data_IF_621911102212
#
_entry.id   IF_621911102212
#
_cell.length_a   1.000
_cell.length_b   1.000
_cell.length_c   1.000
_cell.angle_alpha   90.00
_cell.angle_beta   90.00
_cell.angle_gamma   90.00
#
_symmetry.space_group_name_H-M   'P 1'
#
loop_
_entity.id
_entity.type
_entity.pdbx_description
1 polymer ?
#
# COMPACT_ATOMS: atom_id res chain seq x y z
N UNK A 1 13.89 6.91 -12.40
CA UNK A 1 13.98 7.50 -10.62
C UNK A 1 13.76 5.98 -10.15
N UNK A 2 14.49 5.75 -9.24
CA UNK A 2 14.52 3.91 -8.58
C UNK A 2 12.78 4.54 -7.61
N UNK A 3 12.36 3.62 -7.10
CA UNK A 3 10.94 3.35 -6.72
C UNK A 3 11.27 4.01 -5.36
N UNK A 4 12.25 3.68 -4.57
CA UNK A 4 12.26 3.79 -3.08
C UNK A 4 12.91 5.66 -3.32
N UNK A 5 12.77 6.13 -4.05
CA UNK A 5 13.19 7.67 -4.44
C UNK A 5 11.81 7.89 -4.75
N UNK A 6 11.25 7.84 -5.33
CA UNK A 6 9.82 8.39 -5.69
C UNK A 6 8.77 8.75 -4.04
N UNK A 7 8.36 9.79 -4.09
CA UNK A 7 7.19 10.33 -3.08
C UNK A 7 6.12 10.50 -3.20
N UNK A 8 5.37 10.29 -2.66
CA UNK A 8 3.67 10.30 -2.23
C UNK A 8 3.72 11.58 -3.54
N UNK A 9 4.32 12.73 -3.92
CA UNK A 9 3.89 13.78 -5.01
C UNK A 9 4.46 13.47 -6.19
N UNK A 10 5.38 12.33 -5.90
CA UNK A 10 5.75 11.67 -7.71
C UNK A 10 4.33 10.68 -8.29
N UNK A 11 4.06 10.46 -7.52
CA UNK A 11 2.69 9.37 -7.82
C UNK A 11 1.10 10.08 -7.46
N UNK A 12 1.45 11.78 -7.44
CA UNK A 12 0.44 12.34 -7.30
C UNK A 12 -0.74 12.19 -6.43
N UNK A 13 -0.33 11.72 -5.14
CA UNK A 13 -1.20 11.81 -4.26
C UNK A 13 -1.22 12.83 -3.11
N UNK A 14 -2.34 13.06 -2.77
CA UNK A 14 -2.42 14.47 -1.42
C UNK A 14 -2.04 13.72 -0.25
N UNK A 15 -1.80 14.71 1.14
CA UNK A 15 -1.79 14.15 2.17
C UNK A 15 -3.24 13.42 2.57
N UNK A 16 -4.16 14.43 2.20
CA UNK A 16 -5.65 13.67 2.55
C UNK A 16 -6.27 12.32 2.13
N UNK A 17 -5.39 12.21 0.68
CA UNK A 17 -5.85 10.93 -0.56
C UNK A 17 -4.59 9.63 0.40
N UNK A 18 -3.51 10.44 1.17
CA UNK A 18 -2.57 9.06 1.57
C UNK A 18 -3.47 8.56 2.84
N UNK A 19 -4.39 9.54 3.59
CA UNK A 19 -5.29 9.42 5.17
C UNK A 19 -5.95 8.24 4.48
N UNK A 20 -6.77 8.81 3.44
CA UNK A 20 -8.31 8.06 3.13
C UNK A 20 -7.32 6.70 2.76
N UNK A 21 -6.66 6.70 1.84
CA UNK A 21 -5.98 5.07 1.71
C UNK A 21 -5.64 4.13 2.65
N UNK A 22 -5.57 4.68 3.38
CA UNK A 22 -4.62 4.09 5.00
C UNK A 22 -5.77 3.35 5.70
N UNK A 23 -6.65 4.32 5.91
CA UNK A 23 -8.49 4.53 6.45
C UNK A 23 -8.84 3.41 5.61
N UNK A 24 -8.47 3.26 4.21
CA UNK A 24 -9.26 2.15 3.10
C UNK A 24 -8.63 0.90 3.63
N UNK A 25 -7.70 0.96 3.46
CA UNK A 25 -6.85 -0.80 3.91
C UNK A 25 -7.32 -1.17 5.08
N UNK A 26 -7.48 -0.24 6.24
CA UNK A 26 -7.08 -0.76 7.62
C UNK A 26 -8.41 -0.96 8.28
N UNK A 27 -9.05 -0.54 7.14
CA UNK A 27 -10.50 -0.81 8.06
C UNK A 27 -11.62 -1.62 6.99
N UNK A 28 -10.57 -2.34 6.02
CA UNK A 28 -11.24 -3.38 4.79
C UNK A 28 -11.56 -4.22 5.48
N UNK A 29 -13.06 -5.08 5.48
CA UNK A 29 -14.06 -5.97 6.28
C UNK A 29 -14.83 -6.80 5.15
N UNK A 30 -14.93 -6.42 3.71
CA UNK A 30 -15.42 -6.98 3.21
C UNK A 30 -14.69 -7.61 2.07
N UNK A 31 -15.38 -8.68 1.32
CA UNK A 31 -14.65 -9.71 0.33
C UNK A 31 -13.67 -8.60 -0.58
N UNK A 32 -15.08 -7.43 -1.40
CA UNK A 32 -14.26 -6.93 -2.06
C UNK A 32 -13.60 -5.76 -1.81
N UNK A 33 -13.69 -4.89 -0.98
CA UNK A 33 -12.58 -4.16 -0.36
C UNK A 33 -11.05 -4.92 -0.27
N UNK A 34 -10.97 -6.08 0.50
CA UNK A 34 -10.13 -6.70 0.50
C UNK A 34 -9.35 -7.30 -0.64
N UNK A 35 -10.35 -7.67 -1.78
CA UNK A 35 -9.96 -8.03 -3.29
C UNK A 35 -9.27 -6.89 -3.98
N UNK A 36 -9.65 -5.69 -3.90
CA UNK A 36 -9.50 -4.44 -4.66
C UNK A 36 -7.79 -4.09 -3.67
N UNK A 37 -7.55 -4.42 -2.46
CA UNK A 37 -6.45 -4.23 -2.57
C UNK A 37 -5.39 -5.13 -2.65
N UNK A 38 -5.73 -6.45 -2.60
CA UNK A 38 -4.58 -7.69 -3.01
C UNK A 38 -4.39 -7.15 -4.59
N UNK A 39 -5.32 -6.83 -5.64
CA UNK A 39 -5.46 -6.72 -7.19
C UNK A 39 -4.60 -6.01 -7.41
N UNK A 40 -4.99 -4.74 -6.42
CA UNK A 40 -3.95 -3.44 -6.49
C UNK A 40 -2.19 -3.75 -5.94
N UNK A 41 -2.19 -4.33 -4.90
CA UNK A 41 -0.79 -5.22 -4.41
C UNK A 41 0.04 -5.90 -5.54
N UNK A 42 -0.63 -6.45 -6.11
CA UNK A 42 -0.19 -7.28 -7.29
C UNK A 42 0.62 -6.96 -8.58
N UNK A 43 0.75 -5.85 -8.68
CA UNK A 43 1.73 -4.91 -9.30
C UNK A 43 3.18 -5.28 -8.37
N UNK A 44 3.14 -5.43 -7.53
CA UNK A 44 4.43 -5.50 -7.21
C UNK A 44 4.98 -6.76 -7.30
N UNK A 45 5.74 -6.98 -6.65
CA UNK A 45 6.64 -8.73 -6.70
C UNK A 45 5.57 -9.18 -5.71
N UNK A 46 5.69 -10.89 -5.62
CA UNK A 46 4.72 -11.36 -4.61
C UNK A 46 5.11 -11.30 -3.05
N UNK A 47 6.59 -11.76 -2.86
CA UNK A 47 7.36 -10.95 -1.67
C UNK A 47 6.70 -9.80 -0.92
N UNK A 48 7.20 -8.64 -1.70
CA UNK A 48 6.53 -6.93 -1.29
C UNK A 48 5.23 -6.76 -1.36
N UNK A 49 4.58 -7.63 -2.66
CA UNK A 49 2.94 -7.26 -2.19
C UNK A 49 2.07 -7.57 -0.72
N UNK A 50 3.10 -9.36 -0.47
CA UNK A 50 2.43 -9.47 0.89
C UNK A 50 2.91 -8.45 2.07
N UNK A 51 4.26 -8.22 1.70
CA UNK A 51 4.97 -7.13 3.12
C UNK A 51 3.79 -5.87 3.30
N UNK A 52 3.36 -5.34 2.44
CA UNK A 52 3.09 -4.00 1.95
C UNK A 52 1.71 -4.53 2.51
N UNK A 53 0.67 -5.43 1.54
CA UNK A 53 -0.50 -5.63 2.15
C UNK A 53 -0.81 -6.10 4.14
N UNK A 54 0.03 -6.63 4.43
CA UNK A 54 0.48 -7.03 6.10
C UNK A 54 0.30 -5.74 6.76
N UNK A 55 1.47 -4.97 6.16
CA UNK A 55 1.74 -3.36 6.98
C UNK A 55 -0.01 -2.58 6.48
N UNK A 56 -0.35 -2.23 5.21
CA UNK A 56 -1.47 -1.83 5.47
C UNK A 56 -2.91 -2.07 6.39
N UNK A 57 -2.82 -3.51 5.71
CA UNK A 57 -4.34 -3.98 6.63
C UNK A 57 -4.40 -3.75 7.80
N UNK A 58 -2.81 -4.42 8.99
CA UNK A 58 -2.98 -4.19 10.46
C UNK A 58 -2.45 -2.66 10.29
N UNK A 59 -2.36 -1.71 10.14
CA UNK A 59 -1.21 -0.91 9.99
C UNK A 59 -0.27 -0.70 11.00
N UNK A 60 1.09 -1.42 10.46
CA UNK A 60 2.51 -2.05 10.89
C UNK A 60 3.28 -0.89 9.97
N UNK A 61 3.81 -0.84 10.92
CA UNK A 61 5.42 0.19 10.27
C UNK A 61 6.22 -1.23 9.71
N UNK A 62 7.78 -0.78 9.31
CA UNK A 62 8.65 -1.63 8.58
C UNK A 62 9.59 -1.99 10.09
N UNK A 63 9.40 -1.24 11.13
CA UNK A 63 10.02 -1.51 11.99
C UNK A 63 9.34 -3.18 12.75
N UNK A 64 7.92 -2.69 12.99
CA UNK A 64 6.56 -3.73 13.57
C UNK A 64 6.87 -5.21 12.89
N UNK A 65 7.31 -5.26 11.39
CA UNK A 65 7.30 -5.99 10.78
C UNK A 65 8.68 -7.18 10.97
N UNK A 66 9.52 -6.14 11.50
CA UNK A 66 11.33 -6.48 11.32
C UNK A 66 11.08 -7.33 13.32
N UNK A 67 9.99 -7.17 13.84
CA UNK A 67 10.01 -7.50 15.06
C UNK A 67 9.61 -9.37 14.84
N UNK A 68 8.64 -9.00 14.19
CA UNK A 68 7.79 -10.71 13.77
C UNK A 68 8.50 -11.35 12.99
N UNK A 69 9.40 -10.93 12.20
CA UNK A 69 10.15 -11.96 11.38
C UNK A 69 11.41 -10.99 10.54
N UNK A 70 12.01 -11.73 10.28
CA UNK A 70 13.19 -11.12 8.96
C UNK A 70 13.17 -10.72 7.99
N UNK A 71 13.18 -9.28 7.18
CA UNK A 71 12.49 -9.21 6.36
C UNK A 71 13.95 -8.92 5.22
N UNK A 72 13.28 -9.41 4.13
CA UNK A 72 14.33 -9.85 3.19
C UNK A 72 14.77 -8.42 1.98
N UNK A 73 14.40 -7.02 2.47
CA UNK A 73 13.76 -5.80 1.87
C UNK A 73 14.56 -4.75 3.14
N UNK A 74 15.19 -3.53 2.56
CA UNK A 74 15.74 -2.62 3.01
C UNK A 74 14.35 -1.69 3.54
N UNK A 75 14.25 -0.43 4.16
CA UNK A 75 13.19 0.31 5.17
C UNK A 75 12.81 0.95 3.76
N UNK A 76 13.88 2.02 3.41
CA UNK A 76 13.77 3.10 2.07
C UNK A 76 12.97 2.19 1.23
N UNK A 77 13.27 0.77 0.78
CA UNK A 77 12.71 0.21 -0.49
C UNK A 77 11.67 -0.23 -0.06
N UNK A 78 11.28 -1.01 1.12
CA UNK A 78 9.69 -1.04 1.58
C UNK A 78 8.75 -0.13 1.63
N UNK A 79 9.30 0.92 2.18
CA UNK A 79 8.34 2.19 2.02
C UNK A 79 8.09 2.60 0.66
N UNK A 80 9.01 2.55 -0.63
CA UNK A 80 9.39 3.11 -1.72
C UNK A 80 7.74 2.33 -2.96
N UNK A 81 7.96 0.61 -2.37
CA UNK A 81 7.05 -0.14 -2.63
C UNK A 81 5.59 0.07 -2.19
N UNK A 82 5.62 -0.06 -1.02
CA UNK A 82 4.28 0.64 -0.34
C UNK A 82 3.39 2.26 -0.94
N UNK A 83 4.22 3.02 -1.37
CA UNK A 83 3.52 4.43 -1.89
C UNK A 83 3.37 4.01 -3.11
N UNK A 84 3.99 3.00 -4.17
CA UNK A 84 3.67 2.75 -5.14
C UNK A 84 2.54 1.73 -5.33
N UNK A 85 1.93 0.65 -4.05
CA UNK A 85 1.47 0.22 -3.81
C UNK A 85 -0.28 0.75 -3.46
N UNK A 86 0.08 2.04 -2.69
CA UNK A 86 -0.95 2.48 -2.59
C UNK A 86 -1.52 3.31 -3.64
N UNK A 87 -0.91 3.84 -4.33
CA UNK A 87 -1.03 4.63 -6.03
C UNK A 87 -2.22 3.77 -6.34
N UNK A 88 -1.58 2.66 -6.59
CA UNK A 88 -2.38 0.94 -6.89
C UNK A 88 -3.41 1.37 -6.85
N UNK A 89 -3.44 1.25 -5.28
CA UNK A 89 -4.58 0.73 -4.61
C UNK A 89 -6.03 1.90 -5.01
N UNK A 90 -5.46 3.36 -5.03
CA UNK A 90 -6.31 4.99 -5.78
C UNK A 90 -6.82 4.60 -6.99
N UNK A 91 -5.77 3.87 -7.72
CA UNK A 91 -6.33 3.74 -9.26
C UNK A 91 -7.32 2.37 -9.04
N UNK A 92 -7.37 1.35 -8.46
CA UNK A 92 -8.65 0.45 -8.72
C UNK A 92 -9.69 0.53 -7.71
N UNK A 93 -9.54 1.85 -6.77
CA UNK A 93 -10.68 2.52 -5.76
C UNK A 93 -11.65 3.05 -7.08
N UNK A 94 -10.89 4.09 -8.01
CA UNK A 94 -11.52 4.64 -9.05
C UNK A 94 -11.81 3.62 -9.90
N UNK A 95 -11.29 2.72 -10.10
CA UNK A 95 -12.06 2.15 -11.59
C UNK A 95 -13.59 0.91 -11.29
N UNK A 96 -13.10 0.63 -9.87
CA UNK A 96 -14.19 0.46 -8.84
C UNK A 96 -15.52 1.15 -8.93
N UNK A 97 -15.40 2.63 -8.78
CA UNK A 97 -16.39 3.24 -8.62
C UNK A 97 -16.36 3.30 -7.24
N UNK A 98 -15.72 3.35 -5.85
CA UNK A 98 -15.40 3.50 -4.49
C UNK A 98 -14.86 4.47 -4.51
N UNK A 99 -13.79 5.29 -5.21
CA UNK A 99 -13.43 6.56 -4.57
C UNK A 99 -14.81 7.76 -3.96
N UNK A 100 -14.35 8.06 -2.88
CA UNK A 100 -15.73 8.84 -2.50
C UNK A 100 -14.80 10.30 -2.09
N UNK A 101 -13.67 10.30 -2.60
CA UNK A 101 -12.80 11.80 -2.64
C UNK A 101 -13.31 13.14 -3.56
#
# INVERSE_FOLDING_TARGET
MRTREKSYEDYGLTKEEIHYIKEFCFNSNTEQQKEIIKVALSELSPYIASKCLESLIHNKSYDDLCKEEYLYIGKDDFYGYRRKGMAAVKRWMIWNHIWEM
#
